data_IF_257551149915
#
_entry.id   IF_257551149915
#
_cell.length_a   1.000
_cell.length_b   1.000
_cell.length_c   1.000
_cell.angle_alpha   90.00
_cell.angle_beta   90.00
_cell.angle_gamma   90.00
#
_symmetry.space_group_name_H-M   'P 1'
#
loop_
_entity.id
_entity.type
_entity.pdbx_description
1 polymer ?
#
# COMPACT_ATOMS: atom_id res chain seq x y z
N UNK A 1 7.22 3.39 11.84
CA UNK A 1 5.57 3.30 11.34
C UNK A 1 5.21 2.29 11.33
N UNK A 2 4.08 1.06 11.92
CA UNK A 2 3.64 -0.15 11.62
C UNK A 2 3.77 -0.68 10.86
N UNK A 3 4.86 -1.76 10.25
CA UNK A 3 3.98 -2.42 9.36
C UNK A 3 2.08 -3.45 9.68
N UNK A 4 1.65 -2.79 8.68
CA UNK A 4 -0.02 -3.58 8.64
C UNK A 4 -0.23 -4.45 8.40
N UNK A 5 1.15 -5.28 7.35
CA UNK A 5 0.74 -6.30 6.69
C UNK A 5 2.00 -6.86 6.11
N UNK A 6 2.38 -8.46 6.29
CA UNK A 6 3.35 -8.52 5.87
C UNK A 6 3.36 -9.66 5.00
N UNK A 7 4.24 -10.05 3.64
CA UNK A 7 3.80 -11.47 3.07
C UNK A 7 5.02 -11.31 2.54
N UNK A 8 5.73 -12.57 2.71
CA UNK A 8 7.05 -13.05 2.47
C UNK A 8 7.47 -11.91 2.44
N UNK A 9 8.91 -10.96 1.48
CA UNK A 9 9.64 -9.99 1.44
C UNK A 9 8.85 -8.38 1.38
N UNK A 10 7.63 -8.63 1.23
CA UNK A 10 7.08 -7.47 1.52
C UNK A 10 6.16 -7.00 2.23
N UNK A 11 6.73 -5.57 2.87
CA UNK A 11 5.74 -4.92 4.11
C UNK A 11 4.75 -3.78 3.60
N UNK A 12 4.25 -4.28 3.95
CA UNK A 12 3.14 -3.26 3.35
C UNK A 12 2.64 -2.09 4.48
N UNK A 13 2.86 -0.79 4.67
CA UNK A 13 2.93 0.24 5.49
C UNK A 13 2.03 1.71 5.02
N UNK A 14 1.69 1.92 6.27
CA UNK A 14 1.05 3.52 5.73
C UNK A 14 1.91 4.56 5.93
N UNK A 15 2.11 6.08 5.53
CA UNK A 15 3.17 6.81 6.29
C UNK A 15 2.04 7.81 6.43
N UNK A 16 1.94 7.89 8.11
CA UNK A 16 1.47 8.70 8.97
C UNK A 16 1.36 9.95 8.49
N UNK A 17 2.30 10.57 7.63
CA UNK A 17 2.34 12.54 7.67
C UNK A 17 1.42 12.14 6.10
N UNK A 18 0.87 11.18 5.36
CA UNK A 18 0.54 11.17 4.17
C UNK A 18 -1.26 11.76 4.31
N UNK A 19 -2.05 11.20 4.94
CA UNK A 19 -2.91 11.70 4.83
C UNK A 19 -3.38 13.29 5.91
N UNK A 20 -2.22 13.92 5.97
CA UNK A 20 -2.43 15.51 6.29
C UNK A 20 -3.31 16.24 5.11
N UNK A 21 -3.07 15.58 4.01
CA UNK A 21 -3.90 16.46 3.42
C UNK A 21 -4.83 16.44 2.93
N UNK A 22 -6.59 16.90 2.95
CA UNK A 22 -7.45 16.81 3.41
C UNK A 22 -7.76 16.31 1.71
N UNK A 23 -7.84 15.12 2.01
CA UNK A 23 -8.42 14.44 0.54
C UNK A 23 -7.68 13.12 -0.10
N UNK A 24 -6.41 12.53 0.70
CA UNK A 24 -5.91 11.56 -0.67
C UNK A 24 -6.28 10.56 -0.04
N UNK A 25 -6.79 9.78 -1.25
CA UNK A 25 -7.37 8.73 -1.48
C UNK A 25 -6.94 7.47 -0.82
N UNK A 26 -7.71 6.45 -0.37
CA UNK A 26 -6.89 5.38 0.34
C UNK A 26 -6.23 4.68 -0.35
N UNK A 27 -4.74 4.33 0.05
CA UNK A 27 -3.48 3.84 -0.55
C UNK A 27 -2.51 3.05 0.58
N UNK A 28 -1.65 2.05 -0.01
CA UNK A 28 -1.03 1.33 0.48
C UNK A 28 0.53 1.46 -0.08
N UNK A 29 1.77 1.41 1.10
CA UNK A 29 3.12 1.45 0.32
C UNK A 29 3.39 0.06 0.75
N UNK A 30 4.32 -0.56 -0.33
CA UNK A 30 5.13 -1.61 -0.36
C UNK A 30 6.67 -1.89 -0.59
N UNK A 31 7.12 -1.97 0.76
CA UNK A 31 8.50 -1.82 0.29
C UNK A 31 9.13 -3.14 1.08
N UNK A 32 10.44 -3.57 -0.45
CA UNK A 32 10.82 -4.48 0.69
C UNK A 32 11.92 -4.05 -0.45
N UNK A 33 14.01 -4.56 0.48
CA UNK A 33 15.04 -4.18 0.72
C UNK A 33 15.16 -2.26 0.44
N UNK A 34 15.51 -2.15 -0.82
CA UNK A 34 15.77 -0.34 -1.13
C UNK A 34 14.61 -0.76 -2.10
N UNK A 35 13.74 -0.83 -2.47
CA UNK A 35 12.63 -0.90 -3.40
C UNK A 35 11.51 -0.29 -2.72
N UNK A 36 10.25 0.24 -3.38
CA UNK A 36 9.36 0.85 -2.88
C UNK A 36 8.14 0.90 -4.31
N UNK A 37 6.81 0.72 -4.07
CA UNK A 37 5.63 1.08 -4.87
C UNK A 37 4.40 1.34 -3.91
N UNK A 38 3.49 2.34 -4.73
CA UNK A 38 2.19 2.40 -3.92
C UNK A 38 1.48 2.30 -4.52
N UNK A 39 -0.20 1.68 -3.76
CA UNK A 39 -1.48 1.34 -4.90
C UNK A 39 -2.31 1.88 -4.42
N UNK A 40 -3.16 2.46 -5.04
CA UNK A 40 -4.54 3.16 -4.54
C UNK A 40 -5.33 1.78 -4.21
N UNK A 41 -6.19 1.51 -3.32
CA UNK A 41 -7.30 0.48 -2.47
C UNK A 41 -8.60 0.92 -3.10
N UNK A 42 -8.78 1.96 -3.59
CA UNK A 42 -10.16 1.95 -4.18
C UNK A 42 -10.26 2.92 -5.34
N UNK A 43 -9.97 2.11 -6.74
CA UNK A 43 -9.88 0.95 -7.19
C UNK A 43 -8.08 0.23 -6.70
N UNK A 44 -7.83 -0.85 -6.75
CA UNK A 44 -6.33 -1.11 -6.85
C UNK A 44 -5.97 -0.81 -8.09
N UNK A 45 -5.27 0.23 -7.91
CA UNK A 45 -4.46 0.96 -9.00
C UNK A 45 -2.74 1.33 -8.67
N UNK A 46 -1.76 0.90 -9.62
CA UNK A 46 -0.53 1.09 -8.77
C UNK A 46 -0.44 2.81 -8.79
N UNK A 47 0.28 3.47 -8.37
CA UNK A 47 0.08 4.96 -7.70
C UNK A 47 1.51 5.37 -8.71
N UNK A 48 2.62 4.92 -8.18
CA UNK A 48 4.19 4.58 -8.31
C UNK A 48 5.13 3.59 -8.23
N UNK A 49 5.89 3.32 -8.82
CA UNK A 49 6.96 2.27 -8.70
C UNK A 49 8.21 2.36 -8.58
N UNK A 50 8.81 2.26 -7.26
CA UNK A 50 10.49 2.84 -7.62
C UNK A 50 11.13 0.95 -7.47
N UNK A 51 12.31 0.85 -7.90
CA UNK A 51 12.86 -0.14 -8.64
C UNK A 51 12.27 -1.77 -8.29
N UNK A 52 11.00 -1.73 -8.80
CA UNK A 52 10.12 -3.22 -9.30
C UNK A 52 9.94 -3.39 -10.42
N UNK A 53 10.36 -4.52 -10.78
CA UNK A 53 9.89 -4.88 -12.29
C UNK A 53 8.53 -5.13 -12.83
N UNK A 54 8.14 -5.22 -14.10
CA UNK A 54 6.62 -5.59 -14.27
C UNK A 54 5.95 -6.34 -13.67
N UNK A 55 6.68 -7.59 -13.51
CA UNK A 55 6.67 -8.90 -13.00
C UNK A 55 6.19 -8.83 -11.63
N UNK A 56 7.40 -7.94 -10.57
CA UNK A 56 7.08 -8.11 -9.12
C UNK A 56 6.05 -6.76 -8.72
N UNK A 57 5.44 -5.91 -9.50
CA UNK A 57 4.23 -5.08 -9.47
C UNK A 57 3.19 -5.98 -9.96
N UNK A 58 2.93 -6.52 -10.74
CA UNK A 58 1.66 -7.43 -10.76
C UNK A 58 1.43 -8.88 -10.12
N UNK A 59 2.96 -9.06 -9.00
CA UNK A 59 2.69 -9.86 -7.77
C UNK A 59 2.42 -8.91 -6.21
N UNK A 60 2.70 -7.93 -6.72
CA UNK A 60 2.19 -7.15 -5.37
C UNK A 60 0.72 -6.46 -5.81
N UNK A 61 0.65 -6.40 -6.77
CA UNK A 61 -0.86 -5.76 -7.11
C UNK A 61 -1.74 -7.18 -6.90
N UNK A 62 -1.64 -8.22 -7.20
CA UNK A 62 -2.28 -9.52 -6.73
C UNK A 62 -2.60 -9.67 -5.36
N UNK A 63 -1.48 -9.12 -4.51
CA UNK A 63 -1.68 -9.44 -3.21
C UNK A 63 -2.35 -8.07 -2.20
N UNK A 64 -2.03 -6.70 -2.98
CA UNK A 64 -3.00 -5.67 -2.72
C UNK A 64 -4.65 -5.98 -2.53
N UNK A 65 -5.15 -6.67 -3.78
CA UNK A 65 -6.35 -6.73 -4.15
C UNK A 65 -6.72 -8.11 -2.95
N UNK A 66 -6.10 -9.00 -2.82
CA UNK A 66 -5.92 -10.50 -2.45
C UNK A 66 -6.42 -9.80 -0.73
N UNK A 67 -6.12 -8.48 -0.24
CA UNK A 67 -5.85 -7.82 1.12
C UNK A 67 -6.80 -6.33 1.08
N UNK A 68 -7.51 -6.29 0.16
CA UNK A 68 -7.89 -5.22 -0.02
C UNK A 68 -8.86 -4.55 1.07
N UNK A 69 -9.88 -5.44 0.87
CA UNK A 69 -10.62 -5.13 2.03
C UNK A 69 -10.35 -4.76 3.74
N UNK A 70 -9.06 -5.48 4.09
CA UNK A 70 -8.35 -5.64 4.97
C UNK A 70 -7.63 -4.31 4.82
N UNK A 71 -6.84 -3.89 4.30
CA UNK A 71 -6.11 -2.50 4.02
C UNK A 71 -7.13 -1.83 4.25
N UNK A 72 -8.13 -1.72 3.65
CA UNK A 72 -9.19 -0.22 3.58
C UNK A 72 -9.77 -0.44 4.95
N UNK A 73 -10.27 -1.11 5.63
CA UNK A 73 -10.39 -0.85 7.16
C UNK A 73 -9.32 -0.65 7.93
N UNK A 74 -8.23 -1.16 7.69
CA UNK A 74 -6.91 -0.63 8.39
C UNK A 74 -6.38 1.09 8.18
N UNK A 75 -6.57 1.37 6.93
CA UNK A 75 -6.26 2.73 6.62
C UNK A 75 -7.33 3.78 7.59
N UNK A 76 -8.63 3.44 7.29
CA UNK A 76 -10.15 4.27 8.28
C UNK A 76 -9.79 4.07 9.22
N UNK A 77 -8.92 3.14 10.11
CA UNK A 77 -8.52 2.69 12.01
C UNK A 77 -7.84 3.69 11.55
N UNK A 78 -6.60 3.54 11.07
CA UNK A 78 -5.34 4.40 11.14
C UNK A 78 -5.48 6.12 10.86
N UNK A 79 -6.10 6.67 9.99
CA UNK A 79 -6.30 7.73 9.71
C UNK A 79 -7.84 8.77 10.29
N UNK A 80 -8.32 7.92 11.09
CA UNK A 80 -9.32 8.35 11.85
C UNK A 80 -10.75 9.10 10.73
N UNK A 81 -11.10 8.26 9.68
CA UNK A 81 -12.23 8.58 8.76
C UNK A 81 -13.53 7.46 10.11
#
# INVERSE_FOLDING_TARGET
MPTVLRVGRYRFLFWAHENQEIGERPHIHVVSAEREAAFWLAPVELRYNEGYTDREINRIERLVVAHQSELLRRWSDFFGE
#
